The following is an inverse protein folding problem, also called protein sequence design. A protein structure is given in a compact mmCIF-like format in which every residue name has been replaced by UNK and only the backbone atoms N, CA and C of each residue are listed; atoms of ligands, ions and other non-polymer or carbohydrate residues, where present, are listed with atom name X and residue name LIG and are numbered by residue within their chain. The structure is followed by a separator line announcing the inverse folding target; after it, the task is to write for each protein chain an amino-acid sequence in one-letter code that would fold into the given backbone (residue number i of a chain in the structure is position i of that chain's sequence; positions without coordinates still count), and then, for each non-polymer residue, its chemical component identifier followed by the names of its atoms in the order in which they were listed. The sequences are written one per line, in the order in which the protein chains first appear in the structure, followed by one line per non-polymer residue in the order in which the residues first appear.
data_IF_158737243547
#
_entry.id   IF_158737243547
#
_cell.length_a   1.000
_cell.length_b   1.000
_cell.length_c   1.000
_cell.angle_alpha   90.00
_cell.angle_beta   90.00
_cell.angle_gamma   90.00
#
_symmetry.space_group_name_H-M   'P 1'
#
loop_
_entity.id
_entity.type
_entity.pdbx_description
1 polymer ?
#
# COMPACT_ATOMS: atom_id res chain seq x y z
N UNK A 1 8.83 -9.17 19.52
CA UNK A 1 7.48 -8.65 19.74
C UNK A 1 7.11 -10.58 19.09
N UNK A 2 6.53 -11.07 20.08
CA UNK A 2 5.37 -12.39 19.96
C UNK A 2 4.00 -11.98 19.65
N UNK A 3 3.98 -11.13 18.83
CA UNK A 3 2.26 -11.15 18.73
C UNK A 3 2.03 -12.81 17.96
N UNK A 4 0.83 -12.80 18.66
CA UNK A 4 -0.40 -13.89 18.78
C UNK A 4 -0.30 -14.24 16.98
N UNK A 5 -0.02 -15.69 16.30
CA UNK A 5 -0.69 -15.83 15.51
C UNK A 5 -1.44 -14.90 14.29
N UNK A 6 -2.70 -15.55 15.01
CA UNK A 6 -3.92 -14.22 15.23
C UNK A 6 -3.60 -12.84 14.57
N UNK A 7 -2.85 -12.08 15.49
CA UNK A 7 -2.81 -11.00 15.32
C UNK A 7 -1.70 -10.43 14.09
N UNK A 8 -0.81 -11.43 13.74
CA UNK A 8 0.08 -11.12 12.48
C UNK A 8 -0.51 -11.55 11.30
N UNK A 9 -1.45 -12.91 11.46
CA UNK A 9 -2.48 -12.77 10.32
C UNK A 9 -3.44 -11.50 9.82
N UNK A 10 -4.10 -10.99 10.69
CA UNK A 10 -4.56 -9.77 10.83
C UNK A 10 -4.32 -8.38 10.43
N UNK A 11 -2.56 -8.28 11.02
CA UNK A 11 -1.76 -7.16 10.01
C UNK A 11 -1.74 -7.26 9.02
N UNK A 12 -0.93 -8.77 8.58
CA UNK A 12 -0.89 -8.96 7.21
C UNK A 12 -2.00 -8.86 6.04
N UNK A 13 -3.38 -9.02 6.37
CA UNK A 13 -4.45 -9.13 5.76
C UNK A 13 -4.60 -7.12 5.61
N UNK A 14 -4.42 -6.91 7.14
CA UNK A 14 -4.97 -5.38 6.60
C UNK A 14 -3.95 -4.21 5.78
N UNK A 15 -2.44 -4.85 5.72
CA UNK A 15 -1.60 -4.54 4.98
C UNK A 15 -1.84 -5.11 3.65
N UNK A 16 -1.84 -6.00 3.23
CA UNK A 16 -2.22 -6.47 1.37
C UNK A 16 -3.33 -5.75 1.10
N UNK A 17 -4.24 -5.48 1.82
CA UNK A 17 -5.47 -4.38 1.76
C UNK A 17 -5.32 -3.24 1.27
N UNK A 18 -4.52 -2.61 2.39
CA UNK A 18 -4.16 -1.19 2.30
C UNK A 18 -3.38 -1.11 1.13
N UNK A 19 -2.48 -1.96 0.95
CA UNK A 19 -1.31 -1.71 -0.37
C UNK A 19 -1.57 -2.08 -1.54
N UNK A 20 -2.96 -3.18 -1.89
CA UNK A 20 -4.26 -3.43 -3.39
C UNK A 20 -4.82 -1.78 -3.49
N UNK A 21 -5.60 -1.48 -2.22
CA UNK A 21 -6.64 -0.52 -2.17
C UNK A 21 -6.11 0.65 -2.66
N UNK A 22 -4.27 1.09 -2.46
CA UNK A 22 -3.98 2.24 -2.78
C UNK A 22 -3.14 2.17 -4.16
N UNK A 23 -2.64 1.27 -4.43
CA UNK A 23 -1.69 0.83 -5.82
C UNK A 23 -2.91 0.63 -6.67
N UNK A 24 -4.10 -0.07 -6.73
CA UNK A 24 -4.48 -0.38 -7.72
C UNK A 24 -5.78 0.83 -7.79
N UNK A 25 -5.95 1.67 -6.66
CA UNK A 25 -6.96 2.56 -6.79
C UNK A 25 -6.59 3.78 -7.45
N UNK A 26 -5.66 4.43 -7.25
CA UNK A 26 -4.53 5.41 -7.63
C UNK A 26 -4.64 5.05 -8.95
N UNK A 27 -3.79 3.79 -9.63
CA UNK A 27 -4.09 3.47 -10.89
C UNK A 27 -5.28 3.71 -11.65
N UNK A 28 -6.63 3.51 -11.19
CA UNK A 28 -7.98 3.33 -11.67
C UNK A 28 -8.63 5.16 -11.82
N UNK A 29 -7.60 5.64 -10.63
CA UNK A 29 -8.20 7.26 -10.92
C UNK A 29 -7.00 7.85 -11.77
N UNK A 30 -5.43 7.63 -12.05
CA UNK A 30 -4.96 7.84 -13.09
C UNK A 30 -5.56 7.38 -14.32
N UNK A 31 -6.51 8.38 -15.24
CA UNK A 31 -7.26 8.48 -16.40
C UNK A 31 -5.70 7.84 -17.55
N UNK A 32 -4.89 8.89 -17.35
CA UNK A 32 -3.48 9.16 -18.16
C UNK A 32 -2.45 8.58 -17.82
N UNK A 33 -1.66 7.35 -18.25
CA UNK A 33 -0.69 6.37 -17.75
C UNK A 33 0.36 6.85 -18.27
N UNK A 34 0.57 7.37 -19.35
CA UNK A 34 1.58 8.12 -20.55
C UNK A 34 2.45 9.29 -19.74
N UNK A 35 1.78 9.83 -19.03
CA UNK A 35 2.19 11.26 -18.23
C UNK A 35 3.32 10.37 -17.04
N UNK A 36 4.41 10.88 -17.03
CA UNK A 36 5.63 10.55 -15.89
C UNK A 36 4.60 10.94 -14.59
N UNK A 37 4.00 11.79 -14.37
CA UNK A 37 3.59 12.26 -13.51
C UNK A 37 2.12 11.69 -12.64
N UNK A 38 1.80 11.03 -13.59
CA UNK A 38 0.70 9.41 -13.18
C UNK A 38 1.63 8.37 -12.81
N UNK A 39 2.63 7.95 -13.19
CA UNK A 39 3.61 6.78 -12.86
C UNK A 39 3.99 6.99 -11.77
N UNK A 40 4.04 8.29 -10.96
CA UNK A 40 5.34 8.94 -10.38
C UNK A 40 4.11 8.58 -9.06
N UNK A 41 2.86 9.10 -9.48
CA UNK A 41 1.68 9.22 -8.56
C UNK A 41 1.92 7.79 -7.96
N UNK A 42 1.64 6.63 -8.62
CA UNK A 42 0.99 5.17 -8.55
C UNK A 42 2.23 4.94 -8.04
N UNK A 43 3.72 5.02 -7.69
CA UNK A 43 4.82 4.37 -7.18
C UNK A 43 5.11 5.20 -6.22
N UNK A 44 5.20 6.75 -5.92
CA UNK A 44 4.91 7.10 -4.51
C UNK A 44 3.68 6.60 -3.86
N UNK A 45 2.61 6.51 -4.49
CA UNK A 45 1.03 5.79 -3.41
C UNK A 45 1.89 4.54 -2.53
N UNK A 46 2.46 3.99 -3.64
CA UNK A 46 3.14 2.14 -2.88
C UNK A 46 4.07 2.23 -2.01
N UNK A 47 5.07 3.09 -2.30
CA UNK A 47 5.93 3.25 -1.47
C UNK A 47 5.88 3.97 -0.40
N UNK A 48 4.63 4.79 -0.25
CA UNK A 48 4.23 5.37 1.39
C UNK A 48 3.44 4.31 1.76
N UNK A 49 2.62 3.85 0.74
CA UNK A 49 1.41 2.16 1.70
C UNK A 49 2.64 1.51 2.38
N UNK A 50 3.49 0.78 2.00
CA UNK A 50 4.49 0.63 2.51
C UNK A 50 5.23 0.66 3.56
N UNK A 51 5.54 2.35 3.68
CA UNK A 51 6.74 3.26 4.58
C UNK A 51 5.57 3.16 6.26
N UNK A 52 4.20 3.67 5.73
CA UNK A 52 3.23 3.54 6.86
C UNK A 52 3.08 2.00 7.63
N UNK A 53 2.97 0.61 6.39
CA UNK A 53 3.08 -0.20 7.14
C UNK A 53 4.07 -0.69 8.24
N UNK A 54 5.53 0.01 7.40
CA UNK A 54 6.32 -0.65 8.48
C UNK A 54 6.48 -0.01 9.71
N UNK A 55 5.80 1.79 9.72
CA UNK A 55 5.87 2.18 10.92
C UNK A 55 4.75 1.64 11.61
N UNK A 56 3.62 1.54 11.30
CA UNK A 56 2.38 1.19 12.34
C UNK A 56 2.34 -0.09 12.54
N UNK A 57 2.76 -1.39 11.74
CA UNK A 57 3.05 -2.23 12.11
C UNK A 57 4.62 -2.76 12.83
N UNK A 58 6.04 -1.99 13.01
CA UNK A 58 6.83 -2.47 14.14
C UNK A 58 6.71 -1.74 14.86
#
# INVERSE_FOLDING_TARGET
MQTGMLRSYAAECIGTFALVFFGCGTRAMVGDTQNFAGILVVHMAFAFTIAAMIKEVA
#
